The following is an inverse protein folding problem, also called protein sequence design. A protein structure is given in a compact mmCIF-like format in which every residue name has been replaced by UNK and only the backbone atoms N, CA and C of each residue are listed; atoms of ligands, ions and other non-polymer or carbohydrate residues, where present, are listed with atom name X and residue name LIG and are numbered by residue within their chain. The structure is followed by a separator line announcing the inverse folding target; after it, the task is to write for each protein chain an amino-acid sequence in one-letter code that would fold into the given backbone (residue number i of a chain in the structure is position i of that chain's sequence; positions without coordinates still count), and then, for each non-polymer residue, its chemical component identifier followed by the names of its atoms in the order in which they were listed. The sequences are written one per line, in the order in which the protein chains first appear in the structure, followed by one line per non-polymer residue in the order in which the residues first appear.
data_IF_782113094677
#
_entry.id   IF_782113094677
#
_cell.length_a   1.000
_cell.length_b   1.000
_cell.length_c   1.000
_cell.angle_alpha   90.00
_cell.angle_beta   90.00
_cell.angle_gamma   90.00
#
_symmetry.space_group_name_H-M   'P 1'
#
loop_
_entity.id
_entity.type
_entity.pdbx_description
1 polymer ?
#
# COMPACT_ATOMS: atom_id res chain seq x y z
N UNK A 1 -5.07 26.10 4.19
CA UNK A 1 -4.41 25.39 5.21
C UNK A 1 -4.72 23.96 4.44
N UNK A 2 -3.83 23.36 4.00
CA UNK A 2 -3.59 21.84 3.35
C UNK A 2 -3.74 20.93 4.47
N UNK A 3 -4.69 20.21 5.03
CA UNK A 3 -4.36 19.01 6.33
C UNK A 3 -3.16 18.43 5.64
N UNK A 4 -2.62 18.60 6.54
CA UNK A 4 -0.92 17.92 5.97
C UNK A 4 -1.37 16.59 5.95
N UNK A 5 -1.48 15.33 4.92
CA UNK A 5 -1.57 14.14 4.74
C UNK A 5 0.71 13.93 5.11
N UNK A 6 0.12 13.13 6.99
CA UNK A 6 1.08 12.27 7.16
C UNK A 6 1.10 11.37 6.48
N UNK A 7 2.03 10.32 6.05
CA UNK A 7 2.08 9.38 5.82
C UNK A 7 2.48 8.38 6.65
N UNK A 8 2.47 7.39 7.30
CA UNK A 8 2.81 7.20 8.22
C UNK A 8 4.76 6.98 8.43
N UNK A 9 4.97 6.84 9.79
CA UNK A 9 6.33 6.95 10.15
C UNK A 9 6.79 6.86 11.56
N UNK A 10 8.18 6.40 11.96
CA UNK A 10 8.12 6.36 13.19
C UNK A 10 9.88 5.95 13.13
N UNK A 11 10.26 5.54 14.43
CA UNK A 11 11.40 4.72 15.12
C UNK A 11 11.09 3.55 15.39
N UNK A 12 11.54 2.66 14.72
CA UNK A 12 11.37 1.32 14.79
C UNK A 12 12.58 0.75 15.35
N UNK A 13 13.05 -0.08 16.28
CA UNK A 13 14.00 -0.33 16.78
C UNK A 13 14.26 -1.98 16.02
N UNK A 14 15.43 -2.62 16.04
CA UNK A 14 15.91 -3.80 15.06
C UNK A 14 16.04 -4.87 16.10
N UNK A 15 15.90 -5.91 15.78
CA UNK A 15 16.69 -7.09 16.76
C UNK A 15 17.99 -7.30 16.68
N UNK A 16 18.66 -6.09 16.16
CA UNK A 16 20.11 -5.76 15.96
C UNK A 16 20.61 -5.03 17.25
N UNK A 17 19.92 -4.27 17.65
CA UNK A 17 20.37 -3.08 18.54
C UNK A 17 20.06 -2.01 17.68
N UNK A 18 20.02 -1.70 16.39
CA UNK A 18 19.97 -0.73 15.24
C UNK A 18 18.53 -0.08 15.37
N UNK A 19 18.01 1.18 14.99
CA UNK A 19 16.92 1.92 14.67
C UNK A 19 16.86 2.16 13.06
N UNK A 20 15.69 1.66 12.37
CA UNK A 20 15.30 2.49 11.27
C UNK A 20 13.97 3.52 11.58
N UNK A 21 14.26 5.13 10.88
CA UNK A 21 13.56 5.88 11.29
C UNK A 21 13.20 6.36 9.88
N UNK A 22 12.22 6.85 9.90
CA UNK A 22 11.10 7.43 8.65
C UNK A 22 9.56 7.33 8.04
N UNK A 23 9.56 6.90 6.92
CA UNK A 23 10.15 7.19 5.57
C UNK A 23 9.87 9.07 5.70
N UNK A 24 10.80 9.28 4.96
CA UNK A 24 10.22 11.12 4.60
C UNK A 24 8.95 11.30 4.14
N UNK A 25 8.75 12.17 3.20
CA UNK A 25 6.93 12.72 2.52
C UNK A 25 7.66 13.19 1.35
N UNK A 26 8.36 13.08 0.08
CA UNK A 26 8.70 13.44 -1.56
C UNK A 26 7.54 13.08 -2.49
N UNK A 27 6.86 14.05 -3.04
CA UNK A 27 6.24 13.50 -4.16
C UNK A 27 7.22 13.55 -5.22
N UNK A 28 6.89 12.19 -6.05
CA UNK A 28 8.09 12.50 -7.48
C UNK A 28 7.07 12.76 -8.88
N UNK A 29 7.43 13.29 -9.90
CA UNK A 29 7.18 13.42 -11.12
C UNK A 29 6.83 12.12 -12.14
N UNK A 30 8.35 11.19 -11.32
CA UNK A 30 8.93 10.18 -12.20
C UNK A 30 9.11 8.95 -10.82
N UNK A 31 9.03 7.42 -11.41
CA UNK A 31 9.13 6.52 -10.87
C UNK A 31 10.82 6.46 -10.66
N UNK A 32 11.55 7.02 -11.93
CA UNK A 32 12.66 6.91 -11.66
C UNK A 32 13.84 7.71 -10.69
N UNK A 33 13.08 8.87 -10.40
CA UNK A 33 13.75 9.80 -9.77
C UNK A 33 13.12 9.30 -7.99
N UNK A 34 13.66 7.99 -7.55
CA UNK A 34 13.25 7.50 -6.27
C UNK A 34 14.36 7.80 -5.30
N UNK A 35 15.60 7.82 -6.25
CA UNK A 35 17.09 7.58 -5.57
C UNK A 35 17.15 8.88 -4.87
N UNK A 36 17.58 8.62 -3.31
CA UNK A 36 17.94 9.45 -2.04
C UNK A 36 18.74 10.69 -1.93
N UNK A 37 18.38 11.33 -1.40
CA UNK A 37 19.16 12.89 -1.70
C UNK A 37 20.10 13.36 -0.31
N UNK A 38 20.85 14.02 -0.17
CA UNK A 38 21.51 14.23 0.93
C UNK A 38 20.35 14.98 1.93
N UNK A 39 19.37 16.00 0.95
CA UNK A 39 18.35 16.64 1.94
C UNK A 39 17.56 15.50 2.65
N UNK A 40 16.96 14.86 1.86
CA UNK A 40 15.98 13.19 2.30
C UNK A 40 16.63 12.85 3.46
N UNK A 41 18.27 12.74 3.71
CA UNK A 41 18.73 12.69 5.17
C UNK A 41 18.77 12.78 6.38
N UNK A 42 19.27 14.63 5.88
CA UNK A 42 19.01 15.28 6.86
C UNK A 42 17.54 16.05 7.01
N UNK A 43 16.81 16.19 6.52
CA UNK A 43 15.27 15.84 6.81
C UNK A 43 14.92 14.59 8.17
N UNK A 44 15.10 13.76 7.73
CA UNK A 44 15.02 12.30 8.35
C UNK A 44 16.11 12.44 9.70
N UNK A 45 17.20 12.94 9.46
CA UNK A 45 17.69 12.92 11.06
C UNK A 45 17.49 14.14 11.26
N UNK A 46 17.57 15.16 11.41
CA UNK A 46 16.81 16.90 11.96
C UNK A 46 15.31 16.43 12.57
N UNK A 47 14.75 15.68 11.97
CA UNK A 47 12.57 14.98 12.62
C UNK A 47 12.96 14.10 13.69
N UNK A 48 13.88 12.27 13.32
CA UNK A 48 14.29 11.57 14.85
C UNK A 48 15.00 11.39 14.99
N UNK A 49 16.32 12.09 14.96
CA UNK A 49 17.86 12.27 15.91
C UNK A 49 17.07 12.76 17.31
N UNK A 50 16.26 14.16 17.40
CA UNK A 50 16.46 14.62 19.02
C UNK A 50 15.39 13.57 19.91
N UNK A 51 14.41 12.84 18.98
CA UNK A 51 13.67 11.75 20.11
C UNK A 51 14.43 10.12 20.40
N UNK A 52 15.89 11.03 19.61
CA UNK A 52 16.74 9.38 20.38
C UNK A 52 17.69 9.73 21.80
N UNK A 53 18.09 9.39 22.55
CA UNK A 53 18.64 9.06 23.62
C UNK A 53 20.14 9.43 23.82
N UNK A 54 20.68 8.62 22.41
CA UNK A 54 21.97 8.34 21.35
C UNK A 54 21.68 8.97 20.46
N UNK A 55 23.16 9.20 19.90
CA UNK A 55 23.16 9.66 18.20
C UNK A 55 24.20 8.01 17.95
N UNK A 56 23.32 7.65 16.78
CA UNK A 56 24.34 6.51 16.30
C UNK A 56 24.87 7.25 15.10
N UNK A 57 25.81 5.95 14.54
CA UNK A 57 25.96 6.61 12.94
C UNK A 57 25.02 5.54 12.27
N UNK A 58 25.09 6.42 10.95
CA UNK A 58 24.36 6.34 9.51
C UNK A 58 24.84 5.18 9.12
N UNK A 59 24.01 3.81 9.12
CA UNK A 59 24.72 2.46 8.62
C UNK A 59 24.29 2.41 7.47
N UNK A 60 22.83 2.59 6.68
CA UNK A 60 22.21 2.30 5.20
C UNK A 60 20.86 3.35 5.24
N UNK A 61 20.54 3.87 4.10
CA UNK A 61 19.66 4.45 3.56
C UNK A 61 18.87 3.69 2.44
N UNK A 62 17.54 3.49 2.63
CA UNK A 62 16.79 2.78 1.99
C UNK A 62 15.61 4.03 1.04
N UNK A 63 15.19 3.82 -0.07
CA UNK A 63 14.60 4.59 -0.95
C UNK A 63 13.38 3.34 -1.52
N UNK A 64 12.08 4.29 -1.76
CA UNK A 64 11.19 3.61 -2.19
C UNK A 64 9.81 4.24 -2.56
N UNK A 65 9.04 4.33 -3.68
CA UNK A 65 8.00 4.65 -4.14
C UNK A 65 6.43 4.54 -3.77
N UNK A 66 5.71 4.96 -3.22
CA UNK A 66 4.47 4.32 -3.27
C UNK A 66 3.70 4.41 -3.96
N UNK A 67 2.79 3.54 -5.14
CA UNK A 67 1.94 3.71 -5.95
C UNK A 67 1.06 4.50 -5.67
N UNK A 68 0.40 6.05 -5.73
CA UNK A 68 -0.87 7.12 -5.72
C UNK A 68 -2.09 6.60 -6.41
N UNK A 69 -3.08 6.24 -5.45
CA UNK A 69 -4.36 6.39 -6.38
C UNK A 69 -5.34 7.75 -6.62
N UNK A 70 -5.07 8.53 -7.75
CA UNK A 70 -6.05 9.88 -7.60
C UNK A 70 -7.62 9.51 -6.89
N UNK A 71 -7.80 8.90 -6.46
CA UNK A 71 -8.84 8.94 -5.20
C UNK A 71 -8.49 8.18 -3.84
N UNK A 72 -7.09 7.57 -3.23
CA UNK A 72 -6.97 7.83 -2.42
C UNK A 72 -7.48 6.67 -1.94
N UNK A 73 -7.27 5.63 -2.66
CA UNK A 73 -7.61 4.12 -2.19
C UNK A 73 -7.29 3.00 -2.98
N UNK A 74 -7.24 1.58 -2.80
CA UNK A 74 -6.93 0.82 -3.81
C UNK A 74 -8.23 0.42 -4.47
N UNK A 75 -7.64 0.59 -6.11
CA UNK A 75 -8.46 0.38 -7.38
C UNK A 75 -7.76 -1.20 -7.81
N UNK A 76 -9.00 -2.02 -8.18
CA UNK A 76 -8.97 -2.86 -8.81
C UNK A 76 -9.94 -3.01 -10.18
N UNK A 77 -9.49 -2.44 -10.61
CA UNK A 77 -9.73 -2.65 -12.43
C UNK A 77 -9.58 -3.64 -13.33
N UNK A 78 -10.41 -3.99 -13.94
CA UNK A 78 -10.32 -4.72 -15.47
C UNK A 78 -9.96 -4.45 -16.43
N UNK A 79 -8.51 -4.75 -16.95
CA UNK A 79 -8.82 -4.29 -18.33
C UNK A 79 -9.92 -4.55 -19.58
N UNK A 80 -9.57 -3.90 -20.44
CA UNK A 80 -10.43 -4.14 -21.98
C UNK A 80 -11.15 -5.17 -22.54
N UNK A 81 -9.90 -6.16 -22.26
CA UNK A 81 -9.99 -7.65 -22.95
C UNK A 81 -10.80 -8.56 -21.64
N UNK A 82 -11.09 -7.69 -20.20
CA UNK A 82 -11.83 -8.78 -19.72
C UNK A 82 -10.94 -9.85 -18.80
N UNK A 83 -9.34 -10.08 -19.65
CA UNK A 83 -7.93 -11.05 -18.86
C UNK A 83 -7.15 -10.29 -18.14
N UNK A 84 -7.39 -8.89 -17.92
CA UNK A 84 -6.12 -8.47 -17.48
C UNK A 84 -6.82 -7.71 -15.70
N UNK A 85 -5.94 -8.04 -14.75
CA UNK A 85 -6.75 -7.61 -13.75
C UNK A 85 -5.44 -6.19 -13.03
N UNK A 86 -5.76 -5.08 -12.80
CA UNK A 86 -4.81 -4.34 -12.48
C UNK A 86 -5.58 -3.80 -10.61
N UNK A 87 -4.34 -3.58 -10.14
CA UNK A 87 -4.52 -2.82 -8.41
C UNK A 87 -3.57 -1.87 -8.62
N UNK A 88 -4.00 -0.43 -9.27
CA UNK A 88 -3.83 0.53 -8.83
C UNK A 88 -3.55 1.32 -7.08
N UNK A 89 -2.81 1.95 -6.67
CA UNK A 89 -2.86 2.92 -5.41
C UNK A 89 -2.32 2.17 -4.54
N UNK A 90 -1.62 0.81 -4.59
CA UNK A 90 -1.27 0.07 -3.44
C UNK A 90 -0.30 0.96 -2.76
N UNK A 91 -0.64 2.25 -1.53
CA UNK A 91 -0.05 2.83 -1.01
C UNK A 91 -0.34 2.22 0.84
N UNK A 92 0.23 2.97 1.41
CA UNK A 92 -0.25 2.70 2.76
C UNK A 92 -1.73 2.20 2.79
N UNK A 93 -2.42 0.89 3.58
CA UNK A 93 -1.57 -0.12 4.60
C UNK A 93 -1.60 -1.34 3.02
N UNK A 94 -1.17 -1.12 2.07
CA UNK A 94 -1.16 -2.06 0.90
C UNK A 94 -0.49 -3.21 1.49
N UNK A 95 0.88 -3.83 2.34
CA UNK A 95 1.36 -4.43 2.59
C UNK A 95 0.60 -5.58 3.39
N UNK A 96 0.02 -4.66 4.22
CA UNK A 96 -0.73 -5.35 5.50
C UNK A 96 -2.10 -5.90 4.97
N UNK A 97 -2.27 -5.17 3.80
CA UNK A 97 -3.43 -5.47 3.24
C UNK A 97 -3.51 -6.72 2.29
N UNK A 98 -1.83 -7.02 1.91
CA UNK A 98 -1.74 -7.98 0.64
C UNK A 98 -2.54 -9.57 0.93
N UNK A 99 -2.78 -9.45 1.89
CA UNK A 99 -3.93 -11.11 2.09
C UNK A 99 -4.73 -11.24 1.98
N UNK A 100 -5.80 -10.14 1.78
CA UNK A 100 -6.98 -9.81 1.46
C UNK A 100 -7.23 -9.07 0.05
N UNK A 101 -5.86 -8.44 -0.46
CA UNK A 101 -6.26 -8.28 -2.18
C UNK A 101 -6.21 -9.18 -2.67
N UNK A 102 -4.74 -10.31 -2.30
CA UNK A 102 -4.68 -11.47 -2.55
C UNK A 102 -6.16 -12.60 -3.54
N UNK A 103 -7.16 -12.73 -1.99
CA UNK A 103 -8.41 -13.56 -1.86
C UNK A 103 -9.01 -12.79 -2.90
N UNK A 104 -9.34 -11.72 -3.11
CA UNK A 104 -10.31 -10.48 -3.91
C UNK A 104 -9.96 -10.74 -5.72
N UNK A 105 -8.43 -10.63 -5.98
CA UNK A 105 -7.85 -11.01 -7.35
C UNK A 105 -8.09 -12.17 -7.56
N UNK A 106 -7.76 -13.25 -6.97
CA UNK A 106 -8.20 -14.75 -6.48
C UNK A 106 -9.52 -14.92 -7.26
N UNK A 107 -10.47 -14.87 -6.43
CA UNK A 107 -12.11 -14.71 -7.00
C UNK A 107 -12.51 -14.07 -8.09
N UNK A 108 -11.92 -13.31 -8.60
CA UNK A 108 -12.32 -11.58 -10.03
C UNK A 108 -11.44 -13.04 -10.99
N UNK A 109 -10.03 -13.46 -10.72
CA UNK A 109 -10.18 -14.40 -11.83
C UNK A 109 -10.59 -15.79 -11.94
N UNK A 110 -11.49 -16.20 -10.81
CA UNK A 110 -11.95 -17.30 -10.81
C UNK A 110 -13.65 -16.87 -11.72
N UNK A 111 -13.91 -15.72 -11.29
CA UNK A 111 -15.16 -15.14 -12.49
C UNK A 111 -14.77 -15.31 -13.69
N UNK A 112 -13.47 -14.62 -13.81
CA UNK A 112 -13.05 -14.40 -15.48
C UNK A 112 -12.52 -15.64 -16.07
N UNK A 113 -12.06 -17.04 -15.25
CA UNK A 113 -11.70 -17.95 -16.08
C UNK A 113 -13.12 -19.17 -16.32
N UNK A 114 -14.29 -18.37 -15.90
CA UNK A 114 -15.53 -19.59 -15.34
C UNK A 114 -15.10 -20.34 -14.49
N UNK A 115 -14.08 -20.84 -14.00
CA UNK A 115 -13.78 -21.95 -12.86
C UNK A 115 -14.54 -21.93 -11.57
N UNK A 116 -15.62 -23.33 -11.56
CA UNK A 116 -16.02 -23.61 -10.49
C UNK A 116 -15.19 -24.18 -8.99
N UNK A 117 -15.48 -23.43 -7.99
CA UNK A 117 -14.68 -24.58 -6.98
C UNK A 117 -14.96 -25.89 -6.89
N UNK A 118 -13.96 -26.67 -6.85
CA UNK A 118 -14.26 -27.90 -6.25
C UNK A 118 -13.82 -28.70 -5.11
N UNK A 119 -15.50 -29.09 -4.72
CA UNK A 119 -15.83 -29.07 -3.99
C UNK A 119 -15.14 -29.71 -2.09
N UNK A 120 -13.79 -30.38 -2.91
CA UNK A 120 -13.25 -30.57 -1.70
C UNK A 120 -11.81 -29.65 -0.87
N UNK A 121 -11.89 -28.62 -0.99
CA UNK A 121 -11.06 -27.40 -0.51
C UNK A 121 -11.77 -26.15 0.35
N UNK A 122 -12.94 -26.76 0.67
CA UNK A 122 -13.83 -25.64 1.17
C UNK A 122 -13.80 -25.01 2.62
N UNK A 123 -12.67 -26.24 3.76
CA UNK A 123 -13.01 -26.15 5.47
C UNK A 123 -11.86 -25.52 5.84
N UNK A 124 -10.70 -25.03 4.93
CA UNK A 124 -9.78 -24.10 5.65
C UNK A 124 -9.44 -22.53 5.33
N UNK A 125 -9.87 -22.01 4.29
CA UNK A 125 -10.26 -20.52 3.94
C UNK A 125 -10.98 -19.64 4.27
N UNK A 126 -12.07 -19.89 4.86
CA UNK A 126 -13.40 -18.97 5.31
C UNK A 126 -13.17 -18.59 7.07
N UNK A 127 -12.41 -19.28 7.80
CA UNK A 127 -12.72 -19.07 8.81
C UNK A 127 -11.88 -17.81 9.25
N UNK A 128 -11.05 -17.01 8.12
CA UNK A 128 -10.47 -16.08 8.80
C UNK A 128 -11.10 -14.55 8.24
N UNK A 129 -12.33 -14.34 9.33
CA UNK A 129 -13.13 -13.78 8.79
C UNK A 129 -12.72 -11.98 8.72
N UNK A 130 -12.63 -11.89 6.82
CA UNK A 130 -12.74 -10.57 6.13
C UNK A 130 -13.98 -10.65 5.25
N UNK A 131 -14.79 -9.82 6.64
CA UNK A 131 -16.26 -8.61 6.08
C UNK A 131 -16.31 -8.44 4.76
N UNK A 132 -17.02 -7.97 3.40
CA UNK A 132 -17.20 -7.75 2.73
C UNK A 132 -16.98 -6.13 2.90
N UNK A 133 -15.96 -5.48 1.78
CA UNK A 133 -16.11 -3.79 1.85
C UNK A 133 -16.79 -3.91 0.73
N UNK A 134 -17.92 -3.26 1.31
CA UNK A 134 -18.92 -3.15 0.12
C UNK A 134 -18.58 -1.41 -0.47
N UNK A 135 -18.42 -1.33 -1.63
CA UNK A 135 -18.54 -0.33 -2.41
C UNK A 135 -19.93 -0.12 -2.91
N UNK A 136 -20.45 0.43 -2.57
CA UNK A 136 -21.78 1.05 -3.25
C UNK A 136 -21.54 2.12 -4.19
N UNK A 137 -21.91 2.04 -5.62
CA UNK A 137 -22.07 3.04 -6.17
C UNK A 137 -23.45 2.85 -6.68
N UNK A 138 -24.29 3.29 -6.38
CA UNK A 138 -26.07 3.35 -7.25
C UNK A 138 -26.18 3.94 -8.06
N UNK A 139 -26.57 2.85 -9.64
CA UNK A 139 -26.81 3.54 -10.96
C UNK A 139 -27.94 4.31 -10.87
N UNK A 140 -27.97 5.70 -11.23
CA UNK A 140 -28.86 6.48 -11.31
C UNK A 140 -29.14 6.88 -12.56
N UNK A 141 -29.63 6.53 -14.02
CA UNK A 141 -29.94 6.89 -14.82
C UNK A 141 -30.93 8.07 -14.91
N UNK A 142 -31.17 8.73 -15.25
CA UNK A 142 -32.33 10.01 -16.03
C UNK A 142 -31.33 10.87 -16.88
N UNK A 143 -31.37 11.39 -18.06
CA UNK A 143 -32.82 11.29 -18.35
C UNK A 143 -33.32 13.06 -18.62
N UNK A 144 -33.21 12.89 -19.84
CA UNK A 144 -33.68 14.83 -20.73
C UNK A 144 -31.79 16.02 -20.56
#
# INVERSE_FOLDING_TARGET
IQRGRTKGGGIIPTMRGTVVFGPNLRLLERKSDAERTDDDVRELESKFQPLLRVRGKLLRVYAGVRPLSPHGDFLLLEGYSGRLINLIGIESPGLTAAPALGRLVAQRVKSVLGVHQNSAVGEGLDRAGVGAVRGGVDSGVDGV
#
